data_IF_096761749715
#
_entry.id   IF_096761749715
#
_cell.length_a   1.000
_cell.length_b   1.000
_cell.length_c   1.000
_cell.angle_alpha   90.00
_cell.angle_beta   90.00
_cell.angle_gamma   90.00
#
_symmetry.space_group_name_H-M   'P 1'
#
loop_
_entity.id
_entity.type
_entity.pdbx_description
1 polymer ?
#
# COMPACT_ATOMS: atom_id res chain seq x y z
N UNK A 1 10.14 13.07 -15.57
CA UNK A 1 11.00 11.75 -15.24
C UNK A 1 9.81 11.17 -14.30
N UNK A 2 9.80 9.41 -14.33
CA UNK A 2 8.51 9.06 -13.87
C UNK A 2 8.19 9.20 -11.98
N UNK A 3 9.76 9.48 -11.16
CA UNK A 3 10.14 9.71 -10.22
C UNK A 3 9.43 10.97 -9.48
N UNK A 4 9.36 12.23 -10.64
CA UNK A 4 8.85 13.34 -10.14
C UNK A 4 7.24 13.15 -10.59
N UNK A 5 6.58 12.64 -11.09
CA UNK A 5 5.57 12.39 -11.23
C UNK A 5 4.68 11.68 -10.21
N UNK A 6 5.40 10.31 -9.48
CA UNK A 6 5.34 9.84 -8.29
C UNK A 6 5.37 10.91 -6.79
N UNK A 7 6.44 11.41 -6.98
CA UNK A 7 6.70 12.50 -5.69
C UNK A 7 5.85 13.76 -5.44
N UNK A 8 5.30 13.98 -6.96
CA UNK A 8 3.94 15.27 -7.00
C UNK A 8 2.51 14.39 -6.48
N UNK A 9 2.40 13.45 -7.40
CA UNK A 9 1.00 12.55 -6.57
C UNK A 9 1.21 12.10 -5.04
N UNK A 10 2.28 11.98 -4.38
CA UNK A 10 2.62 11.69 -3.20
C UNK A 10 2.21 12.93 -2.42
N UNK A 11 2.47 14.05 -2.71
CA UNK A 11 2.27 15.56 -1.74
C UNK A 11 1.00 15.66 -2.21
N UNK A 12 0.15 15.30 -3.36
CA UNK A 12 -1.29 15.54 -3.69
C UNK A 12 -2.03 14.84 -2.55
N UNK A 13 -2.00 13.42 -2.07
CA UNK A 13 -2.79 12.32 -1.33
C UNK A 13 -2.15 12.88 -0.07
N UNK A 14 -1.25 13.72 0.37
CA UNK A 14 -0.92 13.65 1.97
C UNK A 14 -1.81 14.75 2.05
N UNK A 15 -2.18 15.65 1.20
CA UNK A 15 -3.44 17.27 1.73
C UNK A 15 -4.44 16.94 1.12
N UNK A 16 -4.94 16.10 0.46
CA UNK A 16 -6.55 15.96 -0.50
C UNK A 16 -6.77 14.34 0.03
N UNK A 17 -6.98 14.30 1.36
CA UNK A 17 -8.03 13.50 1.86
C UNK A 17 -8.89 12.64 1.20
N UNK A 18 -9.65 13.47 0.07
CA UNK A 18 -10.85 13.44 -0.46
C UNK A 18 -10.06 12.05 -1.63
N UNK A 19 -9.41 12.80 -2.32
CA UNK A 19 -8.42 12.31 -3.30
C UNK A 19 -7.93 10.80 -2.58
N UNK A 20 -7.71 10.72 -1.69
CA UNK A 20 -6.70 9.65 -1.21
C UNK A 20 -8.05 8.44 -0.94
N UNK A 21 -9.39 8.80 -0.44
CA UNK A 21 -10.36 8.15 -0.17
C UNK A 21 -10.92 7.57 -1.53
N UNK A 22 -11.39 8.35 -2.63
CA UNK A 22 -11.59 8.02 -4.12
C UNK A 22 -10.93 6.72 -4.70
N UNK A 23 -9.79 6.55 -4.10
CA UNK A 23 -9.16 4.85 -4.33
C UNK A 23 -9.43 4.03 -3.85
N UNK A 24 -10.58 3.87 -2.78
CA UNK A 24 -11.02 3.01 -2.24
C UNK A 24 -12.33 2.89 -3.49
N UNK A 25 -12.52 3.34 -3.96
CA UNK A 25 -13.76 3.35 -5.21
C UNK A 25 -13.24 1.96 -6.15
N UNK A 26 -12.24 2.05 -6.44
CA UNK A 26 -11.40 1.01 -7.33
C UNK A 26 -11.55 -0.60 -7.07
N UNK A 27 -11.82 -2.06 -7.87
CA UNK A 27 -11.52 -3.22 -7.57
C UNK A 27 -10.61 -3.98 -7.55
N UNK A 28 -9.36 -3.05 -8.35
CA UNK A 28 -8.29 -3.89 -8.41
C UNK A 28 -7.56 -2.15 -8.82
N UNK A 29 -5.96 -2.75 -8.47
CA UNK A 29 -4.45 -2.37 -8.59
C UNK A 29 -4.76 -1.53 -9.89
N UNK A 30 -4.99 -2.59 -10.92
CA UNK A 30 -4.84 -2.21 -12.89
C UNK A 30 -5.61 -1.28 -12.56
N UNK A 31 -7.06 -1.10 -12.44
CA UNK A 31 -8.14 -0.09 -12.81
C UNK A 31 -7.49 1.37 -11.94
N UNK A 32 -6.71 0.99 -11.05
CA UNK A 32 -6.53 2.64 -9.92
C UNK A 32 -4.98 3.15 -10.84
N UNK A 33 -4.14 2.26 -11.01
CA UNK A 33 -3.10 2.46 -11.54
C UNK A 33 -3.60 3.24 -13.30
N UNK A 34 -4.57 2.86 -13.64
CA UNK A 34 -5.28 3.09 -14.98
C UNK A 34 -5.64 4.51 -14.73
N UNK A 35 -5.97 5.04 -13.67
CA UNK A 35 -7.14 5.88 -13.21
C UNK A 35 -6.11 7.24 -12.75
N UNK A 36 -4.91 6.79 -12.05
CA UNK A 36 -4.16 7.75 -11.58
C UNK A 36 -3.59 8.39 -13.03
N UNK A 37 -3.22 7.39 -13.85
CA UNK A 37 -2.53 7.92 -15.32
C UNK A 37 -3.30 9.00 -15.87
N UNK A 38 -4.77 8.40 -15.95
CA UNK A 38 -6.11 9.38 -16.31
C UNK A 38 -5.75 11.03 -15.34
N UNK A 39 -5.66 11.03 -14.62
CA UNK A 39 -5.04 12.10 -13.94
C UNK A 39 -4.24 12.86 -13.62
N UNK A 40 -3.38 11.92 -14.63
CA UNK A 40 -2.14 13.25 -15.18
C UNK A 40 -0.64 12.65 -14.38
N UNK A 41 -0.79 11.53 -13.62
CA UNK A 41 0.33 10.80 -12.71
C UNK A 41 0.77 9.86 -13.69
N UNK A 42 2.02 9.88 -14.33
CA UNK A 42 2.52 9.00 -14.69
C UNK A 42 3.87 8.21 -14.25
N UNK A 43 3.58 6.52 -13.47
CA UNK A 43 4.62 5.91 -12.63
C UNK A 43 3.79 4.59 -12.53
N UNK A 44 4.95 3.89 -12.15
CA UNK A 44 4.33 2.53 -11.83
C UNK A 44 4.30 2.08 -10.42
N UNK A 45 3.97 1.03 -10.04
CA UNK A 45 4.12 0.97 -8.71
C UNK A 45 5.40 1.26 -7.51
N UNK A 46 6.30 0.32 -8.03
CA UNK A 46 7.52 0.70 -7.93
C UNK A 46 8.08 1.85 -7.42
N UNK A 47 7.94 2.60 -8.48
CA UNK A 47 8.15 4.35 -8.37
C UNK A 47 7.34 5.18 -7.63
N UNK A 48 6.34 4.71 -7.13
CA UNK A 48 5.55 5.05 -5.58
C UNK A 48 6.69 4.92 -4.52
N UNK A 49 6.67 3.47 -4.23
CA UNK A 49 7.77 2.99 -3.29
C UNK A 49 9.24 4.01 -3.17
N UNK A 50 9.87 3.85 -4.39
CA UNK A 50 11.24 4.44 -4.02
C UNK A 50 11.24 6.22 -4.05
N UNK A 51 9.84 6.69 -4.46
CA UNK A 51 9.89 8.17 -4.56
C UNK A 51 9.78 8.40 -2.78
N UNK A 52 9.20 7.24 -2.62
CA UNK A 52 8.65 7.85 -0.44
C UNK A 52 9.93 7.44 0.06
N UNK A 53 11.08 6.58 -0.31
CA UNK A 53 12.38 6.31 0.11
C UNK A 53 13.15 7.90 0.11
N UNK A 54 13.23 7.69 -1.27
CA UNK A 54 13.83 9.30 -1.76
C UNK A 54 13.41 10.32 -0.77
N UNK A 55 12.16 10.57 -0.62
CA UNK A 55 11.32 11.76 -0.31
C UNK A 55 11.99 11.52 1.57
N UNK A 56 11.86 10.40 2.39
CA UNK A 56 12.42 10.12 3.37
C UNK A 56 13.75 10.30 3.97
N UNK A 57 15.03 10.16 2.71
CA UNK A 57 16.41 10.54 2.96
C UNK A 57 16.35 11.94 3.10
N UNK A 58 15.87 12.45 2.32
CA UNK A 58 15.48 14.01 1.87
C UNK A 58 15.21 14.55 2.92
N UNK A 59 13.85 14.18 3.89
CA UNK A 59 13.87 15.09 4.57
C UNK A 59 14.22 14.84 6.35
N UNK A 60 14.54 15.96 6.62
CA UNK A 60 15.70 16.35 8.18
C UNK A 60 14.78 16.09 9.02
N UNK A 61 13.43 16.29 9.16
CA UNK A 61 12.07 16.03 10.20
C UNK A 61 11.85 14.74 9.80
N UNK A 62 11.24 14.17 11.20
CA UNK A 62 11.25 13.23 12.14
C UNK A 62 9.80 13.13 11.68
N UNK A 63 8.91 14.11 11.78
CA UNK A 63 7.39 14.00 11.96
C UNK A 63 6.85 13.55 10.10
N UNK A 64 7.61 14.35 9.54
CA UNK A 64 7.31 14.29 7.88
C UNK A 64 7.61 12.61 7.34
N UNK A 65 8.84 12.11 7.98
CA UNK A 65 9.48 10.82 7.61
C UNK A 65 8.47 9.38 8.23
N UNK A 66 7.63 9.98 9.63
CA UNK A 66 6.53 9.59 9.64
C UNK A 66 5.48 9.11 8.72
N UNK A 67 4.79 10.51 8.37
CA UNK A 67 3.81 10.68 7.73
C UNK A 67 4.03 9.88 6.29
N UNK A 68 5.15 9.43 5.79
CA UNK A 68 6.02 9.18 4.56
C UNK A 68 5.22 7.45 4.99
N UNK A 69 6.03 7.62 5.97
CA UNK A 69 5.72 5.76 6.02
C UNK A 69 4.24 5.35 6.13
N UNK A 70 3.27 6.59 7.23
CA UNK A 70 1.84 6.05 7.15
C UNK A 70 1.09 5.64 5.23
N UNK A 71 1.59 6.36 4.29
CA UNK A 71 1.65 7.06 3.21
C UNK A 71 2.07 5.29 2.68
N UNK A 72 3.21 4.92 2.73
CA UNK A 72 3.34 3.54 2.42
C UNK A 72 2.86 2.54 2.66
N UNK A 73 2.60 2.35 3.88
CA UNK A 73 1.89 1.47 4.86
C UNK A 73 0.42 1.44 3.99
N UNK A 74 -0.20 2.46 3.88
CA UNK A 74 -1.30 2.24 3.30
C UNK A 74 -1.54 2.41 1.90
N UNK A 75 -0.58 2.40 1.13
CA UNK A 75 -0.45 2.34 -0.24
C UNK A 75 -0.32 1.13 -0.49
N UNK A 76 0.26 0.44 0.19
CA UNK A 76 0.98 -1.39 0.11
C UNK A 76 -0.19 -1.92 0.65
N UNK A 77 -0.94 -1.77 1.55
CA UNK A 77 -2.29 -2.76 1.94
C UNK A 77 -3.38 -1.96 0.83
N UNK A 78 -3.72 -0.69 0.16
CA UNK A 78 -4.50 -0.18 -0.90
C UNK A 78 -4.18 -1.13 -2.35
N UNK A 79 -2.83 -1.61 -2.40
CA UNK A 79 -2.62 -2.39 -3.86
C UNK A 79 -2.22 -4.11 -3.18
N UNK A 80 -2.86 -4.05 -2.58
CA UNK A 80 -3.03 -5.65 -2.32
C UNK A 80 -3.73 -6.58 -2.75
N UNK A 81 -3.34 -6.82 -3.79
CA UNK A 81 -5.08 -8.05 -4.09
C UNK A 81 -4.61 -9.23 -3.88
N UNK A 82 -4.48 -9.37 -1.87
CA UNK A 82 -4.91 -10.79 -1.67
C UNK A 82 -4.58 -12.40 -1.93
N UNK A 83 -3.40 -12.03 -2.34
CA UNK A 83 -2.50 -13.17 -2.94
C UNK A 83 -1.81 -14.03 -1.56
N UNK A 84 -2.39 -13.81 -0.38
CA UNK A 84 -1.47 -14.74 0.38
C UNK A 84 -2.74 -15.45 1.45
N UNK A 85 -2.98 -16.23 0.94
CA UNK A 85 -4.17 -17.23 1.78
C UNK A 85 -3.97 -18.77 1.51
N UNK A 86 -2.59 -18.78 0.50
CA UNK A 86 -2.12 -20.20 0.91
C UNK A 86 -0.63 -20.34 1.93
N UNK A 87 -0.88 -20.06 3.03
CA UNK A 87 0.61 -20.69 3.87
C UNK A 87 -0.26 -20.90 5.00
N UNK A 88 -1.46 -21.56 5.35
CA UNK A 88 -1.58 -22.19 6.94
C UNK A 88 -1.63 -23.28 6.59
N UNK A 89 -1.54 -23.97 6.18
CA UNK A 89 -1.82 -25.89 6.03
C UNK A 89 -0.74 -26.20 5.49
N UNK A 90 0.75 -26.20 6.70
CA UNK A 90 1.61 -26.83 6.82
C UNK A 90 2.23 -26.98 8.08
N UNK A 91 1.87 -25.92 8.91
CA UNK A 91 2.75 -25.57 10.62
C UNK A 91 2.41 -26.82 11.17
N UNK A 92 2.82 -27.52 11.14
CA UNK A 92 2.92 -28.86 11.89
C UNK A 92 3.23 -28.80 13.64
N UNK A 93 1.81 -28.00 13.89
CA UNK A 93 1.74 -27.61 15.30
C UNK A 93 1.62 -29.31 16.12
N UNK A 94 2.24 -30.23 16.66
CA UNK A 94 2.29 -31.02 17.32
C UNK A 94 2.87 -30.11 19.08
N UNK A 95 1.71 -30.24 19.30
CA UNK A 95 1.65 -30.48 21.29
C UNK A 95 0.50 -31.38 21.01
N UNK A 96 0.51 -32.62 21.57
CA UNK A 96 0.44 -33.69 22.53
C UNK A 96 -1.15 -33.05 23.08
N UNK A 97 -2.30 -34.21 22.61
CA UNK A 97 -4.17 -33.51 23.08
C UNK A 97 -5.20 -33.49 21.79
N UNK A 98 -5.10 -34.25 21.53
CA UNK A 98 -6.65 -33.94 20.96
C UNK A 98 -8.01 -33.99 22.32
N UNK A 99 -8.45 -33.70 22.12
CA UNK A 99 -9.82 -33.08 22.94
C UNK A 99 -10.56 -32.02 22.28
N UNK A 100 -11.69 -32.61 21.42
CA UNK A 100 -13.29 -32.45 21.34
C UNK A 100 -13.17 -31.35 20.19
N UNK A 101 -13.31 -31.72 18.81
CA UNK A 101 -14.39 -30.89 17.97
C UNK A 101 -16.06 -31.56 18.08
N UNK A 102 -16.50 -30.82 19.28
CA UNK A 102 -17.83 -30.85 18.49
C UNK A 102 -18.94 -29.72 18.45
N UNK A 103 -19.78 -29.49 17.60
CA UNK A 103 -20.59 -28.41 16.92
C UNK A 103 -21.12 -27.82 17.81
N UNK A 104 -21.49 -26.48 17.27
CA UNK A 104 -22.40 -25.67 17.40
C UNK A 104 -22.75 -24.95 16.12
#
# INVERSE_FOLDING_TARGET
MPIKDAENYIREIAVDMDLRKSLYAYSTSAEMMTSIKDSGFNFKLYEFEESINHLKVESPDEEQAIMLEEILLWWKMLMYDGSICEEAKSASCSPSRCFSCSSC
#
